data_IF_711153589181
#
_entry.id   IF_711153589181
#
_cell.length_a   1.000
_cell.length_b   1.000
_cell.length_c   1.000
_cell.angle_alpha   90.00
_cell.angle_beta   90.00
_cell.angle_gamma   90.00
#
_symmetry.space_group_name_H-M   'P 1'
#
loop_
_entity.id
_entity.type
_entity.pdbx_description
1 polymer ?
#
# COMPACT_ATOMS: atom_id res chain seq x y z
N UNK A 1 -44.83 -38.67 -27.44
CA UNK A 1 -44.71 -37.36 -27.30
C UNK A 1 -44.92 -37.25 -25.38
N UNK A 2 -44.22 -35.91 -25.65
CA UNK A 2 -43.89 -35.48 -24.08
C UNK A 2 -43.20 -36.33 -22.91
N UNK A 3 -42.11 -36.31 -22.41
CA UNK A 3 -40.89 -35.52 -22.11
C UNK A 3 -41.67 -34.54 -20.43
N UNK A 4 -41.10 -35.39 -19.59
CA UNK A 4 -41.43 -34.35 -17.89
C UNK A 4 -39.98 -35.41 -17.70
N UNK A 5 -39.48 -34.18 -17.14
CA UNK A 5 -37.75 -34.66 -16.26
C UNK A 5 -38.21 -34.88 -15.13
N UNK A 6 -37.57 -35.46 -14.32
CA UNK A 6 -37.43 -35.38 -12.56
C UNK A 6 -35.90 -36.13 -12.71
N UNK A 7 -34.93 -35.50 -12.23
CA UNK A 7 -33.40 -35.94 -12.29
C UNK A 7 -33.66 -36.59 -10.81
N UNK A 8 -33.20 -37.69 -10.69
CA UNK A 8 -32.96 -38.81 -9.39
C UNK A 8 -31.11 -38.67 -9.52
N UNK A 9 -30.67 -38.08 -8.48
CA UNK A 9 -29.14 -38.19 -8.11
C UNK A 9 -28.65 -39.84 -7.40
N UNK A 10 -27.82 -40.17 -8.40
CA UNK A 10 -27.15 -41.22 -8.66
C UNK A 10 -25.65 -40.92 -7.42
N UNK A 11 -26.40 -41.76 -5.56
CA UNK A 11 -25.11 -41.46 -5.27
C UNK A 11 -23.79 -43.00 -6.08
N UNK A 12 -23.38 -42.36 -6.66
CA UNK A 12 -21.97 -43.78 -7.19
C UNK A 12 -21.16 -43.70 -5.30
N UNK A 13 -21.63 -45.05 -4.71
CA UNK A 13 -20.73 -45.32 -3.38
C UNK A 13 -19.38 -45.52 -3.94
N UNK A 14 -18.25 -44.78 -4.32
CA UNK A 14 -17.06 -45.64 -4.57
C UNK A 14 -16.37 -45.94 -3.15
N UNK A 15 -16.09 -46.88 -2.71
CA UNK A 15 -15.29 -47.43 -1.23
C UNK A 15 -13.95 -47.34 -2.07
N UNK A 16 -13.41 -46.36 -1.32
CA UNK A 16 -12.06 -46.10 -2.06
C UNK A 16 -11.25 -45.63 -0.23
N UNK A 17 -10.15 -46.42 -0.17
CA UNK A 17 -9.27 -46.55 0.89
C UNK A 17 -9.11 -45.11 1.67
N UNK A 18 -8.99 -45.00 2.51
CA UNK A 18 -8.62 -43.30 3.83
C UNK A 18 -7.49 -42.54 3.04
N UNK A 19 -6.56 -43.05 2.50
CA UNK A 19 -5.40 -42.38 2.07
C UNK A 19 -5.93 -41.72 0.76
N UNK A 20 -6.70 -41.57 0.03
CA UNK A 20 -7.52 -41.18 -1.39
C UNK A 20 -8.36 -39.94 -1.11
N UNK A 21 -8.86 -39.83 0.60
CA UNK A 21 -9.87 -39.24 0.83
C UNK A 21 -8.87 -37.97 1.29
N UNK A 22 -8.05 -38.29 1.64
CA UNK A 22 -6.71 -36.98 2.15
C UNK A 22 -6.48 -36.39 0.97
N UNK A 23 -6.38 -36.75 0.05
CA UNK A 23 -5.62 -36.41 -1.85
C UNK A 23 -6.45 -35.53 -1.97
N UNK A 24 -7.87 -35.97 -1.89
CA UNK A 24 -8.86 -35.10 -2.42
C UNK A 24 -9.46 -33.67 -1.54
N UNK A 25 -9.69 -34.18 -0.26
CA UNK A 25 -9.48 -32.79 0.69
C UNK A 25 -8.49 -31.40 0.92
N UNK A 26 -7.35 -32.38 0.55
CA UNK A 26 -6.28 -31.56 0.47
C UNK A 26 -6.30 -30.68 -1.20
N UNK A 27 -7.11 -31.41 -2.21
CA UNK A 27 -6.88 -30.71 -3.57
C UNK A 27 -8.72 -29.70 -3.86
N UNK A 28 -9.05 -29.69 -2.64
CA UNK A 28 -10.03 -28.42 -2.49
C UNK A 28 -9.80 -27.41 -1.54
N UNK A 29 -8.66 -27.42 -0.68
CA UNK A 29 -8.14 -26.02 -0.07
C UNK A 29 -6.70 -25.59 -1.15
N UNK A 30 -7.27 -24.61 -2.04
CA UNK A 30 -6.40 -23.74 -2.90
C UNK A 30 -6.24 -24.29 -4.24
N UNK A 31 -7.71 -23.94 -4.96
CA UNK A 31 -7.64 -23.12 -6.35
C UNK A 31 -6.82 -21.89 -5.85
N UNK A 32 -5.63 -21.52 -6.45
CA UNK A 32 -4.72 -20.33 -6.14
C UNK A 32 -5.40 -19.48 -7.44
N UNK A 33 -6.40 -18.30 -7.16
CA UNK A 33 -7.11 -17.49 -8.08
C UNK A 33 -5.69 -17.39 -8.79
N UNK A 34 -5.45 -17.38 -10.14
CA UNK A 34 -4.16 -17.17 -11.15
C UNK A 34 -4.16 -15.65 -11.03
N UNK A 35 -3.21 -14.94 -10.63
CA UNK A 35 -2.83 -13.24 -10.94
C UNK A 35 -2.78 -13.48 -12.70
N UNK A 36 -2.87 -12.18 -12.85
CA UNK A 36 -2.04 -11.78 -14.10
C UNK A 36 -1.14 -11.44 -15.07
N UNK A 37 -0.54 -12.35 -15.85
CA UNK A 37 0.59 -12.08 -16.23
C UNK A 37 1.02 -11.25 -16.69
N UNK A 38 2.39 -10.75 -15.73
CA UNK A 38 3.02 -9.51 -15.74
C UNK A 38 4.19 -8.92 -17.18
N UNK A 39 3.94 -9.68 -17.67
CA UNK A 39 4.28 -10.03 -19.71
C UNK A 39 3.75 -9.33 -20.00
N UNK A 40 2.17 -9.66 -19.79
CA UNK A 40 0.65 -8.47 -20.63
C UNK A 40 0.66 -7.59 -20.48
N UNK A 41 1.12 -6.80 -18.75
CA UNK A 41 0.51 -5.55 -18.60
C UNK A 41 1.20 -4.44 -19.05
N UNK A 42 0.60 -3.38 -19.25
CA UNK A 42 1.17 -1.94 -19.93
C UNK A 42 1.63 -1.31 -18.84
N UNK A 43 3.28 -1.28 -18.88
CA UNK A 43 4.03 -0.30 -18.27
C UNK A 43 4.30 1.34 -18.84
N UNK A 44 3.94 2.14 -18.26
CA UNK A 44 4.66 3.52 -18.81
C UNK A 44 5.34 4.20 -18.05
N UNK A 45 6.82 4.78 -18.24
CA UNK A 45 7.64 5.55 -16.80
C UNK A 45 7.67 6.51 -17.18
N UNK A 46 8.12 7.72 -16.70
CA UNK A 46 8.21 9.17 -16.08
C UNK A 46 9.12 9.58 -15.53
N UNK A 47 10.58 10.09 -15.58
CA UNK A 47 11.24 10.64 -14.76
C UNK A 47 11.05 11.94 -14.00
N UNK A 48 11.04 11.82 -12.71
CA UNK A 48 10.86 13.14 -11.58
C UNK A 48 11.81 13.88 -11.44
N UNK A 49 11.59 15.09 -11.20
CA UNK A 49 12.45 16.35 -10.75
C UNK A 49 12.84 15.74 -9.28
N UNK A 50 14.54 15.27 -9.12
CA UNK A 50 15.38 15.05 -8.18
C UNK A 50 16.33 15.70 -7.62
N UNK A 51 15.20 16.93 -6.80
CA UNK A 51 16.15 17.85 -6.04
C UNK A 51 16.91 17.31 -4.97
N UNK A 52 18.16 17.83 -4.02
CA UNK A 52 19.23 17.45 -3.51
C UNK A 52 18.16 17.21 -2.08
N UNK A 53 18.28 16.16 -1.36
CA UNK A 53 17.70 15.70 -0.02
C UNK A 53 17.85 17.20 0.90
N UNK A 54 19.02 18.26 0.77
CA UNK A 54 18.99 19.43 1.40
C UNK A 54 18.58 20.73 1.10
N UNK A 55 18.51 20.54 -0.44
CA UNK A 55 17.06 21.42 -0.84
C UNK A 55 15.73 21.15 -0.18
N UNK A 56 14.93 20.04 -0.08
CA UNK A 56 13.76 19.47 -0.16
C UNK A 56 13.87 19.77 1.70
N UNK A 57 14.84 19.55 2.14
CA UNK A 57 15.15 19.70 3.81
C UNK A 57 15.17 21.04 4.00
N UNK A 58 15.39 22.43 2.91
CA UNK A 58 15.17 23.95 3.43
C UNK A 58 13.66 24.10 3.15
N UNK A 59 12.99 23.50 1.90
CA UNK A 59 11.98 23.80 0.92
C UNK A 59 11.23 23.33 2.66
N UNK A 60 10.94 22.04 2.98
CA UNK A 60 10.18 21.41 4.31
C UNK A 60 10.33 22.07 5.65
N UNK A 61 11.38 22.76 5.89
CA UNK A 61 11.90 23.22 7.46
C UNK A 61 11.03 24.61 7.14
N UNK A 62 10.62 24.78 6.25
CA UNK A 62 10.37 26.61 5.94
C UNK A 62 8.68 26.50 5.76
N UNK A 63 7.79 25.04 5.05
CA UNK A 63 6.70 25.46 4.91
C UNK A 63 6.14 24.69 5.82
N UNK A 64 6.75 23.06 7.16
CA UNK A 64 6.17 22.41 7.94
C UNK A 64 5.14 23.41 9.00
N UNK A 65 5.97 24.13 9.35
CA UNK A 65 5.72 25.41 10.77
C UNK A 65 4.15 26.22 10.22
N UNK A 66 3.66 25.73 9.15
CA UNK A 66 2.73 26.10 9.09
C UNK A 66 1.49 25.11 9.56
N UNK A 67 1.97 24.41 10.12
CA UNK A 67 0.78 22.66 9.90
C UNK A 67 1.64 22.33 11.78
N UNK A 68 2.43 22.27 11.78
CA UNK A 68 2.96 22.17 13.26
C UNK A 68 4.04 22.68 14.08
N UNK A 69 3.52 22.47 15.34
CA UNK A 69 4.47 23.74 16.27
C UNK A 69 6.05 23.29 16.56
N UNK A 70 6.41 22.25 16.38
CA UNK A 70 7.80 21.78 16.31
C UNK A 70 7.67 20.58 15.33
N UNK A 71 8.94 21.50 14.89
CA UNK A 71 9.19 20.83 13.01
C UNK A 71 11.10 20.48 12.94
N UNK A 72 11.21 19.36 12.73
CA UNK A 72 12.52 19.15 12.45
C UNK A 72 12.72 18.37 11.11
N UNK A 73 13.78 18.45 10.39
CA UNK A 73 13.89 18.41 9.29
C UNK A 73 15.20 18.05 8.86
N UNK A 74 15.92 16.70 8.33
CA UNK A 74 17.45 17.04 8.51
C UNK A 74 17.80 15.87 7.26
N UNK A 75 18.85 16.11 7.20
CA UNK A 75 19.72 15.02 5.99
C UNK A 75 20.34 13.69 7.13
N UNK A 76 20.43 12.59 7.82
CA UNK A 76 20.46 11.68 8.02
C UNK A 76 21.16 10.55 7.50
N UNK A 77 22.23 9.61 8.13
CA UNK A 77 22.39 8.36 7.93
C UNK A 77 21.35 7.78 8.44
N UNK A 78 20.54 6.58 7.18
CA UNK A 78 19.46 6.15 7.48
C UNK A 78 19.60 5.10 9.15
N UNK A 79 18.57 5.59 9.98
CA UNK A 79 18.90 3.85 11.13
C UNK A 79 18.60 2.96 10.27
N UNK A 80 19.05 2.02 11.17
CA UNK A 80 18.56 0.29 10.65
C UNK A 80 17.00 0.10 10.80
N UNK A 81 16.17 -0.02 9.48
CA UNK A 81 14.69 0.14 9.67
C UNK A 81 14.42 -1.35 10.01
N UNK A 82 15.24 -2.20 10.10
CA UNK A 82 14.92 -3.27 10.53
C UNK A 82 14.20 -3.35 11.97
N UNK A 83 15.19 -2.16 12.36
CA UNK A 83 14.69 -2.44 14.22
C UNK A 83 12.93 -1.80 14.24
N UNK A 84 12.87 -2.08 15.82
CA UNK A 84 11.98 -0.86 16.44
C UNK A 84 12.75 0.30 15.97
N UNK A 85 11.75 1.19 15.67
CA UNK A 85 10.18 1.10 15.66
C UNK A 85 9.14 0.68 14.43
N UNK A 86 10.41 0.52 13.51
CA UNK A 86 9.77 0.34 11.83
C UNK A 86 10.04 -1.15 11.25
N UNK A 87 10.34 -2.16 11.80
CA UNK A 87 10.13 -3.73 11.19
C UNK A 87 10.29 -3.63 10.19
N UNK A 88 11.13 -2.80 9.60
CA UNK A 88 11.20 -3.53 7.81
C UNK A 88 11.69 -4.41 7.60
N UNK A 89 11.69 -4.60 6.33
CA UNK A 89 12.42 -5.69 5.86
C UNK A 89 13.76 -5.87 4.79
N UNK A 90 14.24 -4.18 4.94
CA UNK A 90 15.46 -3.90 4.79
C UNK A 90 16.19 -3.07 5.74
N UNK A 91 17.17 -3.33 6.11
CA UNK A 91 18.29 -1.81 6.53
C UNK A 91 17.56 -0.38 6.33
N UNK A 92 17.78 -0.03 5.23
CA UNK A 92 17.94 1.30 4.52
C UNK A 92 16.36 1.39 3.53
N UNK A 93 16.45 2.71 3.04
CA UNK A 93 15.45 3.14 1.89
C UNK A 93 16.77 3.43 0.53
N UNK A 94 17.87 3.34 0.52
CA UNK A 94 18.51 3.67 -0.43
C UNK A 94 18.84 2.95 -1.64
N UNK A 95 19.44 2.84 -2.72
CA UNK A 95 19.61 2.84 -3.74
C UNK A 95 18.94 2.96 -4.62
N UNK A 96 18.68 3.65 -5.83
CA UNK A 96 18.38 3.52 -7.21
C UNK A 96 16.47 3.70 -6.98
N UNK A 97 15.90 4.59 -5.96
CA UNK A 97 14.44 4.79 -5.64
C UNK A 97 14.01 4.84 -7.18
N UNK A 98 12.61 4.48 -6.70
CA UNK A 98 11.37 4.58 -7.93
C UNK A 98 10.12 4.40 -7.32
N UNK A 99 9.19 5.09 -7.60
CA UNK A 99 8.05 5.09 -7.24
C UNK A 99 6.84 3.68 -8.59
N UNK A 100 5.85 3.33 -8.11
CA UNK A 100 5.45 2.57 -8.77
C UNK A 100 3.74 2.40 -8.65
N UNK A 101 3.46 2.89 -9.64
CA UNK A 101 1.38 3.15 -9.32
C UNK A 101 0.94 1.72 -10.11
N UNK A 102 0.44 1.30 -9.35
CA UNK A 102 -0.35 -0.31 -10.47
C UNK A 102 -1.96 0.45 -10.33
N UNK A 103 -2.58 -0.31 -11.40
CA UNK A 103 -4.15 -0.04 -11.81
C UNK A 103 -4.50 0.87 -11.15
N UNK A 104 -6.09 0.82 -10.01
CA UNK A 104 -6.63 2.21 -9.34
C UNK A 104 -7.90 2.03 -8.99
N UNK A 105 -8.16 3.06 -8.07
CA UNK A 105 -9.40 3.18 -7.50
C UNK A 105 -10.77 2.58 -8.57
N UNK A 106 -10.56 3.04 -9.52
CA UNK A 106 -11.82 2.25 -11.07
C UNK A 106 -11.34 1.17 -10.97
N UNK A 107 -10.82 0.61 -10.71
CA UNK A 107 -10.82 -1.09 -10.70
C UNK A 107 -11.51 -1.54 -8.98
N UNK A 108 -12.11 -0.91 -8.18
CA UNK A 108 -12.08 -1.43 -6.87
C UNK A 108 -13.73 -0.48 -7.10
N UNK A 109 -14.05 0.79 -7.70
CA UNK A 109 -15.15 1.01 -7.94
C UNK A 109 -15.94 1.69 -9.41
N UNK A 110 -17.02 2.08 -9.79
CA UNK A 110 -18.15 1.75 -8.76
C UNK A 110 -18.20 0.47 -8.40
N UNK A 111 -17.87 -0.60 -9.19
CA UNK A 111 -18.10 -2.12 -8.78
C UNK A 111 -16.78 -2.85 -8.40
N UNK A 112 -16.40 -3.53 -8.40
CA UNK A 112 -15.07 -3.73 -8.04
C UNK A 112 -14.48 -5.02 -9.29
N UNK A 113 -13.37 -4.99 -9.92
CA UNK A 113 -13.43 -6.41 -10.83
C UNK A 113 -12.20 -6.97 -10.18
N UNK A 114 -12.77 -7.84 -9.93
CA UNK A 114 -11.55 -9.28 -9.51
C UNK A 114 -11.05 -9.57 -10.15
N UNK A 115 -10.85 -9.65 -11.39
CA UNK A 115 -9.56 -10.09 -12.67
C UNK A 115 -8.45 -9.55 -12.13
N UNK A 116 -8.47 -8.07 -11.53
CA UNK A 116 -7.35 -7.26 -11.35
C UNK A 116 -6.83 -7.83 -9.95
N UNK A 117 -6.32 -9.25 -10.24
CA UNK A 117 -5.15 -9.39 -9.68
C UNK A 117 -3.77 -10.10 -9.95
N UNK A 118 -2.60 -9.40 -9.25
CA UNK A 118 -1.37 -8.54 -9.78
C UNK A 118 -0.44 -10.00 -8.89
N UNK A 119 0.56 -10.04 -8.95
CA UNK A 119 2.52 -10.41 -8.46
C UNK A 119 2.86 -9.25 -8.21
N UNK A 120 2.94 -8.62 -6.70
CA UNK A 120 4.01 -7.41 -6.78
C UNK A 120 5.52 -7.82 -7.04
N UNK A 121 5.93 -9.25 -7.02
CA UNK A 121 7.10 -9.12 -7.29
C UNK A 121 7.66 -9.20 -8.65
N UNK A 122 6.75 -10.20 -9.30
CA UNK A 122 6.77 -10.38 -10.84
C UNK A 122 7.16 -9.30 -11.89
N UNK A 123 5.84 -8.36 -11.69
CA UNK A 123 5.54 -6.98 -11.68
C UNK A 123 6.49 -6.36 -11.64
N UNK A 124 7.24 -6.04 -9.99
CA UNK A 124 8.34 -4.78 -9.71
C UNK A 124 10.11 -5.68 -10.55
N UNK A 125 9.62 -6.74 -10.64
CA UNK A 125 10.94 -7.47 -11.56
C UNK A 125 11.00 -6.77 -12.96
N UNK A 126 9.65 -6.86 -13.43
CA UNK A 126 9.47 -6.54 -15.00
C UNK A 126 9.70 -5.07 -14.93
N UNK A 127 9.22 -4.01 -14.33
CA UNK A 127 9.09 -2.67 -14.34
C UNK A 127 10.52 -2.23 -14.19
N UNK A 128 11.45 -2.42 -13.25
CA UNK A 128 12.43 -2.05 -13.15
C UNK A 128 13.47 -3.34 -13.32
N UNK A 129 13.73 -3.77 -14.47
CA UNK A 129 15.02 -4.96 -14.47
C UNK A 129 16.35 -4.45 -14.27
N UNK A 130 16.72 -3.21 -14.31
CA UNK A 130 17.68 -2.96 -13.57
C UNK A 130 18.68 -2.96 -12.19
N UNK A 131 17.18 -3.45 -11.21
CA UNK A 131 17.38 -3.59 -9.92
C UNK A 131 16.66 -4.80 -9.43
N UNK A 132 17.60 -5.86 -9.76
CA UNK A 132 17.19 -7.19 -9.35
C UNK A 132 17.00 -7.66 -7.75
N UNK A 133 17.50 -6.23 -7.20
CA UNK A 133 17.29 -6.95 -5.63
C UNK A 133 16.80 -5.40 -5.30
N UNK A 134 15.53 -5.41 -4.31
CA UNK A 134 14.69 -4.73 -4.42
C UNK A 134 14.42 -4.69 -2.68
N UNK A 135 13.66 -4.03 -2.43
CA UNK A 135 12.92 -3.32 -1.01
C UNK A 135 12.09 -3.61 -1.37
N UNK A 136 10.37 -3.32 -1.33
CA UNK A 136 8.86 -2.91 -1.71
C UNK A 136 8.85 -2.75 -0.67
N UNK A 137 7.94 -1.30 -0.12
CA UNK A 137 7.30 -0.54 0.74
C UNK A 137 6.03 -0.01 0.09
N UNK A 138 5.14 -0.18 0.36
CA UNK A 138 3.66 0.72 0.16
C UNK A 138 2.24 0.43 0.40
N UNK A 139 0.97 0.94 -0.21
CA UNK A 139 0.40 1.09 0.09
C UNK A 139 -0.66 0.45 -0.97
N UNK A 140 -1.91 -0.38 -0.99
CA UNK A 140 -2.91 -0.71 -1.84
C UNK A 140 -3.91 -1.66 -1.59
N UNK A 141 -4.27 -2.71 -2.17
CA UNK A 141 -5.48 -3.69 -1.88
C UNK A 141 -4.93 -4.67 -1.61
N UNK A 142 -4.86 -5.38 -0.43
CA UNK A 142 -4.28 -6.64 -0.38
C UNK A 142 -4.76 -7.76 -1.45
N UNK A 143 -4.13 -8.86 -1.42
CA UNK A 143 -5.10 -10.30 -2.17
C UNK A 143 -5.95 -10.65 -1.80
N UNK A 144 -7.20 -10.51 -1.71
CA UNK A 144 -8.54 -11.05 -1.57
C UNK A 144 -8.58 -12.55 -1.27
N UNK A 145 -7.68 -13.03 -2.22
CA UNK A 145 -7.69 -14.50 -2.30
C UNK A 145 -7.23 -15.42 -0.60
N UNK A 146 -6.37 -14.73 0.24
CA UNK A 146 -5.52 -14.40 1.29
C UNK A 146 -6.51 -15.16 2.25
N UNK A 147 -7.79 -14.07 2.64
CA UNK A 147 -8.30 -14.64 3.34
C UNK A 147 -10.02 -14.88 3.16
N UNK A 148 -10.41 -14.68 1.94
CA UNK A 148 -11.64 -14.58 1.30
C UNK A 148 -12.52 -13.47 1.17
N UNK A 149 -12.04 -12.91 1.37
CA UNK A 149 -12.43 -11.23 1.37
C UNK A 149 -11.80 -10.00 1.42
N UNK A 150 -11.89 -8.77 1.01
CA UNK A 150 -10.97 -7.65 1.05
C UNK A 150 -10.50 -7.04 2.32
N UNK A 151 -9.76 -6.59 1.81
CA UNK A 151 -8.56 -6.71 2.93
C UNK A 151 -7.36 -5.32 2.24
N UNK A 152 -7.15 -4.26 3.07
CA UNK A 152 -5.85 -3.84 2.98
C UNK A 152 -4.39 -4.30 3.03
N UNK A 153 -4.23 -3.69 1.76
CA UNK A 153 -2.55 -4.44 1.72
C UNK A 153 -1.30 -3.54 2.22
N UNK A 154 -0.91 -3.57 3.61
CA UNK A 154 0.41 -2.94 3.85
C UNK A 154 2.00 -3.56 3.46
N UNK A 155 2.28 -3.03 2.01
CA UNK A 155 3.71 -4.13 1.72
C UNK A 155 4.62 -3.67 1.77
N UNK A 156 5.28 -4.87 2.55
CA UNK A 156 6.86 -4.47 3.32
C UNK A 156 8.04 -6.09 3.08
N UNK A 157 8.34 -5.90 1.74
CA UNK A 157 8.96 -6.61 2.00
C UNK A 157 10.43 -6.53 0.96
N UNK A 158 11.29 -7.82 0.73
CA UNK A 158 12.71 -7.72 0.21
C UNK A 158 12.69 -8.94 -0.83
N UNK A 159 12.80 -8.66 -1.95
CA UNK A 159 13.29 -9.40 -2.92
C UNK A 159 15.05 -9.21 -3.38
N UNK A 160 15.29 -10.43 -3.04
CA UNK A 160 16.97 -10.79 -3.49
C UNK A 160 17.22 -11.37 -5.04
N UNK A 161 18.67 -10.81 -5.71
CA UNK A 161 18.60 -10.78 -6.81
C UNK A 161 18.52 -12.64 -7.04
N UNK A 162 18.27 -13.55 -6.17
CA UNK A 162 17.94 -15.12 -6.52
C UNK A 162 16.46 -15.32 -6.83
N UNK A 163 15.62 -13.76 -6.07
CA UNK A 163 14.35 -14.33 -6.47
C UNK A 163 13.43 -14.60 -5.18
N UNK A 164 14.90 -14.64 -4.22
CA UNK A 164 14.25 -15.25 -2.93
C UNK A 164 13.69 -13.93 -2.01
N UNK A 165 12.59 -14.12 -1.63
CA UNK A 165 11.34 -13.24 -0.35
C UNK A 165 11.32 -13.54 0.92
N UNK A 166 12.08 -12.24 1.77
CA UNK A 166 11.56 -12.19 2.90
C UNK A 166 10.30 -10.55 3.31
N UNK A 167 9.42 -11.83 3.70
CA UNK A 167 8.04 -10.79 3.55
C UNK A 167 7.10 -10.73 5.13
N UNK A 168 7.54 -9.06 5.57
CA UNK A 168 7.18 -8.72 6.95
C UNK A 168 5.85 -7.78 6.12
N UNK A 169 5.15 -7.97 5.11
CA UNK A 169 3.80 -7.28 4.49
C UNK A 169 2.66 -7.51 5.59
N UNK A 170 1.84 -7.02 6.30
CA UNK A 170 0.26 -7.09 6.41
C UNK A 170 -0.91 -6.77 5.88
N UNK A 171 -1.62 -7.25 5.65
CA UNK A 171 -2.94 -6.98 5.50
C UNK A 171 -4.03 -6.53 6.35
N UNK A 172 -5.16 -5.65 6.42
CA UNK A 172 -6.21 -5.59 7.80
C UNK A 172 -7.08 -5.93 7.13
N UNK A 173 -8.30 -6.18 8.06
CA UNK A 173 -9.35 -6.85 7.69
C UNK A 173 -10.63 -6.08 8.56
N UNK A 174 -11.28 -5.74 7.87
CA UNK A 174 -12.79 -5.97 8.78
C UNK A 174 -13.49 -7.13 9.48
N UNK A 175 -13.92 -7.43 10.52
CA UNK A 175 -14.29 -9.12 10.79
C UNK A 175 -16.00 -8.60 11.40
N UNK A 176 -16.46 -9.94 11.25
CA UNK A 176 -17.87 -9.98 11.38
C UNK A 176 -18.12 -9.27 12.78
N UNK A 177 -17.66 -8.61 13.58
CA UNK A 177 -17.90 -7.50 14.68
C UNK A 177 -17.49 -6.18 14.26
N UNK A 178 -17.08 -5.80 12.98
CA UNK A 178 -16.49 -5.16 12.58
C UNK A 178 -15.49 -4.27 13.40
N UNK A 179 -14.92 -5.44 13.97
CA UNK A 179 -13.40 -4.95 14.36
C UNK A 179 -12.41 -5.18 13.56
N UNK A 180 -11.35 -4.24 13.50
CA UNK A 180 -10.25 -4.18 12.88
C UNK A 180 -9.21 -5.29 13.30
N UNK A 181 -8.64 -6.19 12.64
CA UNK A 181 -7.77 -7.22 12.73
C UNK A 181 -6.22 -7.13 11.54
N UNK A 182 -5.29 -7.18 12.02
CA UNK A 182 -4.20 -7.33 11.55
C UNK A 182 -3.62 -8.59 11.15
N UNK A 183 -2.97 -9.15 9.85
CA UNK A 183 -2.60 -10.47 9.38
C UNK A 183 -1.35 -10.13 8.90
N UNK A 184 -0.27 -10.71 9.17
CA UNK A 184 1.25 -11.08 8.44
C UNK A 184 0.67 -12.16 7.36
N UNK A 185 1.29 -11.35 6.19
CA UNK A 185 1.41 -11.90 4.64
C UNK A 185 2.56 -13.29 5.15
N UNK A 186 1.96 -14.37 4.41
CA UNK A 186 3.21 -15.51 4.37
C UNK A 186 4.38 -15.07 3.68
N UNK A 187 5.66 -15.89 3.72
CA UNK A 187 6.60 -15.25 3.18
C UNK A 187 6.46 -15.39 1.30
N UNK A 188 6.18 -16.50 0.41
CA UNK A 188 5.69 -16.44 -0.72
C UNK A 188 4.55 -15.35 -1.24
N UNK A 189 4.11 -15.02 -0.30
CA UNK A 189 2.63 -13.89 -0.75
C UNK A 189 2.60 -13.00 -1.26
N UNK A 190 3.46 -12.46 -2.30
CA UNK A 190 3.95 -11.61 -3.02
C UNK A 190 2.26 -10.99 -3.59
N UNK A 191 1.18 -11.52 -3.57
CA UNK A 191 0.28 -10.87 -4.23
C UNK A 191 -0.79 -9.57 -3.90
N UNK A 192 -1.08 -8.81 -4.87
CA UNK A 192 -1.71 -7.52 -4.82
C UNK A 192 -3.14 -7.68 -5.58
N UNK A 193 -4.49 -6.99 -5.28
CA UNK A 193 -5.32 -7.04 -6.33
C UNK A 193 -5.70 -4.83 -6.06
N UNK A 194 -6.34 -4.52 -7.48
CA UNK A 194 -7.18 -3.72 -7.76
C UNK A 194 -6.04 -2.29 -7.76
N UNK A 195 -5.46 -2.18 -7.31
CA UNK A 195 -4.87 -0.85 -7.10
C UNK A 195 -2.75 -1.39 -5.97
N UNK A 196 -2.15 -0.29 -6.29
CA UNK A 196 -0.78 -0.22 -5.19
C UNK A 196 0.02 1.21 -5.64
N UNK A 197 0.04 1.23 -4.93
CA UNK A 197 1.29 2.58 -4.45
C UNK A 197 3.29 2.55 -3.87
N UNK A 198 4.13 2.16 -4.26
CA UNK A 198 4.97 1.35 -3.91
C UNK A 198 5.90 2.15 -4.11
N UNK A 199 7.32 2.37 -3.33
CA UNK A 199 8.34 2.56 -3.26
C UNK A 199 9.53 1.20 -3.39
N UNK A 200 9.82 1.65 -4.48
CA UNK A 200 11.30 0.64 -4.92
C UNK A 200 12.48 1.16 -4.76
N UNK A 201 13.54 0.83 -4.33
CA UNK A 201 14.81 0.64 -3.87
C UNK A 201 15.74 -0.67 -3.74
N UNK A 202 16.97 -0.42 -3.57
CA UNK A 202 18.06 -1.54 -3.25
C UNK A 202 17.76 -1.60 -1.45
N UNK A 203 17.33 -0.75 -0.95
CA UNK A 203 16.96 -1.10 0.67
C UNK A 203 17.99 -1.24 1.41
N UNK A 204 18.86 -0.62 0.85
CA UNK A 204 20.68 -0.21 1.50
C UNK A 204 20.93 0.92 2.71
N UNK A 205 21.20 1.20 3.40
CA UNK A 205 21.65 2.10 4.43
C UNK A 205 22.31 3.48 3.52
N UNK A 206 22.27 4.52 3.97
CA UNK A 206 22.61 6.05 3.22
C UNK A 206 22.02 6.86 3.49
N UNK A 207 22.34 8.15 3.40
CA UNK A 207 21.46 9.69 3.49
C UNK A 207 20.24 9.24 3.34
N UNK A 208 19.30 9.62 4.29
CA UNK A 208 18.04 9.89 3.85
C UNK A 208 17.33 11.06 4.25
N UNK A 209 16.19 11.70 3.85
CA UNK A 209 15.44 12.91 4.69
C UNK A 209 14.79 12.30 5.82
N UNK A 210 15.10 13.18 7.28
CA UNK A 210 14.23 12.55 8.45
C UNK A 210 12.91 13.95 8.14
N UNK A 211 11.97 13.64 8.50
CA UNK A 211 11.07 14.77 9.23
C UNK A 211 10.37 14.21 10.22
N UNK A 212 11.00 14.83 11.40
CA UNK A 212 9.85 15.16 12.66
C UNK A 212 8.99 16.05 12.89
N UNK A 213 7.79 16.01 13.40
CA UNK A 213 6.40 16.87 13.77
C UNK A 213 6.08 16.89 15.12
N UNK A 214 5.92 17.76 15.49
CA UNK A 214 4.89 17.84 16.60
C UNK A 214 3.47 18.90 16.76
N UNK A 215 2.94 17.93 17.53
CA UNK A 215 1.69 19.15 17.71
C UNK A 215 0.99 19.66 16.49
N UNK A 216 0.18 19.31 15.70
CA UNK A 216 -0.37 19.79 14.62
C UNK A 216 -1.25 20.78 14.89
N UNK A 217 -1.16 21.98 14.81
CA UNK A 217 -1.75 23.58 14.83
C UNK A 217 -2.44 23.94 13.30
N UNK A 218 -1.90 23.54 12.24
CA UNK A 218 -2.58 23.82 11.12
C UNK A 218 -3.93 22.57 10.47
N UNK A 219 -4.63 23.24 9.60
CA UNK A 219 -5.82 21.88 8.94
C UNK A 219 -5.17 20.47 7.93
N UNK A 220 -3.49 20.63 7.52
CA UNK A 220 -3.74 19.51 6.88
C UNK A 220 -2.82 18.23 7.69
N UNK A 221 -2.53 16.82 7.41
CA UNK A 221 -2.24 15.87 8.22
C UNK A 221 -0.53 15.62 7.30
N UNK A 222 0.07 15.09 8.13
CA UNK A 222 1.51 15.44 7.87
C UNK A 222 2.03 14.83 6.80
N UNK A 223 1.21 14.05 5.64
CA UNK A 223 1.81 13.87 4.18
C UNK A 223 1.07 15.04 3.25
N UNK A 224 -0.11 15.33 3.46
CA UNK A 224 -0.04 16.57 2.58
C UNK A 224 0.56 17.27 3.15
N UNK A 225 0.87 18.00 4.44
CA UNK A 225 1.79 18.99 4.56
C UNK A 225 2.72 18.59 3.96
N UNK A 226 3.71 17.83 3.69
CA UNK A 226 4.88 17.34 2.82
C UNK A 226 4.56 17.73 1.10
N UNK A 227 3.87 16.73 1.10
CA UNK A 227 2.86 17.08 -0.85
C UNK A 227 3.15 18.55 -0.99
N UNK A 228 2.18 19.19 -0.39
CA UNK A 228 1.49 20.41 -0.73
C UNK A 228 3.12 21.28 -0.45
N UNK A 229 3.59 21.43 0.73
CA UNK A 229 5.10 22.38 0.63
C UNK A 229 6.05 22.30 -0.77
N UNK A 230 5.73 21.00 -0.92
CA UNK A 230 6.82 20.52 -1.94
C UNK A 230 5.62 20.98 -3.45
N UNK A 231 4.98 20.62 -3.92
CA UNK A 231 4.44 21.52 -4.94
C UNK A 231 4.30 22.82 -4.82
N UNK A 232 3.42 23.43 -3.99
CA UNK A 232 3.57 24.81 -3.82
C UNK A 232 5.08 25.75 -4.04
N UNK A 233 6.45 24.66 -3.79
CA UNK A 233 7.91 25.10 -4.20
C UNK A 233 8.37 25.08 -5.45
N UNK A 234 7.93 23.70 -6.23
CA UNK A 234 8.62 23.16 -7.35
C UNK A 234 7.88 22.96 -8.51
N UNK A 235 7.84 23.65 -9.38
CA UNK A 235 6.92 23.09 -10.63
C UNK A 235 7.15 22.44 -11.36
N UNK A 236 8.25 20.93 -11.58
CA UNK A 236 8.06 20.38 -11.70
C UNK A 236 7.28 18.43 -10.47
N UNK A 237 7.19 17.19 -11.09
CA UNK A 237 6.86 16.79 -10.32
C UNK A 237 7.82 16.04 -9.36
N UNK A 238 7.52 16.14 -7.94
CA UNK A 238 8.62 15.58 -7.46
C UNK A 238 7.59 13.95 -6.72
N UNK A 239 8.44 12.99 -6.44
CA UNK A 239 7.69 11.88 -5.59
C UNK A 239 9.13 11.53 -4.78
N UNK A 240 8.05 11.25 -3.55
CA UNK A 240 8.69 10.53 -2.42
C UNK A 240 8.28 9.08 -1.63
N UNK A 241 9.10 8.19 -1.43
CA UNK A 241 8.29 7.35 -0.73
C UNK A 241 9.43 7.35 0.40
N UNK A 242 9.04 6.25 1.65
CA UNK A 242 9.30 6.12 2.59
C UNK A 242 8.69 5.11 3.78
N UNK A 243 8.98 5.55 5.06
CA UNK A 243 8.12 4.99 6.42
C UNK A 243 8.21 6.34 7.36
N UNK A 244 6.86 6.50 7.73
CA UNK A 244 6.80 7.13 9.15
C UNK A 244 6.39 6.40 10.36
N UNK A 245 6.67 6.57 11.44
CA UNK A 245 5.94 6.60 12.69
C UNK A 245 5.00 7.12 13.15
N UNK A 246 3.24 7.15 13.71
CA UNK A 246 2.46 7.79 14.56
C UNK A 246 3.23 7.49 15.95
N UNK A 247 4.02 8.15 16.67
CA UNK A 247 4.79 7.84 18.00
C UNK A 247 3.88 8.47 19.02
N UNK A 248 2.93 9.41 18.33
CA UNK A 248 2.10 9.82 19.79
C UNK A 248 0.53 10.72 19.50
N UNK A 249 -0.46 10.02 20.30
CA UNK A 249 -1.53 10.72 19.54
C UNK A 249 -2.45 9.44 19.15
N UNK A 250 -3.53 9.51 18.10
CA UNK A 250 -4.39 8.80 17.38
C UNK A 250 -4.30 8.92 15.96
N UNK A 251 -4.64 8.09 15.37
CA UNK A 251 -5.11 8.81 13.44
C UNK A 251 -6.55 7.94 13.71
N UNK A 252 -6.95 8.71 12.52
CA UNK A 252 -8.18 8.32 11.88
C UNK A 252 -7.50 7.28 10.81
N UNK A 253 -7.93 6.22 10.51
CA UNK A 253 -8.16 5.28 9.68
C UNK A 253 -9.37 4.27 9.15
N UNK A 254 -9.12 4.05 8.05
CA UNK A 254 -9.77 3.16 7.52
C UNK A 254 -9.31 1.63 7.11
N UNK A 255 -10.69 0.56 6.67
CA UNK A 255 -10.65 -0.70 6.33
C UNK A 255 -11.51 -0.80 5.64
N UNK A 256 -10.87 -1.22 4.08
CA UNK A 256 -12.48 -1.45 3.54
C UNK A 256 -12.72 -2.93 4.06
N UNK A 257 -14.38 -2.82 3.82
CA UNK A 257 -15.12 -3.85 4.33
C UNK A 257 -15.10 -5.03 2.97
N UNK A 258 -15.72 -6.01 2.41
CA UNK A 258 -16.00 -7.03 2.03
C UNK A 258 -16.64 -5.85 0.66
N UNK A 259 -16.47 -6.50 -0.68
CA UNK A 259 -16.55 -5.64 -1.89
C UNK A 259 -18.38 -5.19 -1.82
N UNK A 260 -18.57 -4.17 -2.48
CA UNK A 260 -19.98 -3.81 -2.35
C UNK A 260 -20.68 -5.11 -3.36
N UNK A 261 -21.68 -4.85 -3.05
CA UNK A 261 -22.70 -6.22 -4.20
C UNK A 261 -23.44 -4.74 -5.01
N UNK A 262 -23.78 -3.65 -4.75
CA UNK A 262 -24.02 -2.95 -5.29
C UNK A 262 -23.10 -1.56 -5.91
N UNK A 263 -22.91 -1.08 -6.83
CA UNK A 263 -22.57 0.26 -7.43
C UNK A 263 -22.18 1.62 -6.15
N UNK A 264 -20.88 1.92 -6.02
CA UNK A 264 -20.99 2.56 -5.17
C UNK A 264 -20.13 3.98 -5.98
N UNK A 265 -21.30 5.13 -6.48
CA UNK A 265 -21.01 6.02 -7.38
C UNK A 265 -20.83 7.56 -6.59
N UNK A 266 -20.82 7.30 -4.91
CA UNK A 266 -20.34 8.90 -4.82
C UNK A 266 -19.25 8.86 -3.46
N UNK A 267 -18.29 10.19 -2.84
CA UNK A 267 -18.10 9.65 -1.67
C UNK A 267 -19.17 9.86 -0.47
N UNK A 268 -20.04 10.05 -0.84
CA UNK A 268 -21.21 9.50 0.49
C UNK A 268 -21.33 8.04 0.38
N UNK A 269 -21.34 7.30 -0.52
CA UNK A 269 -21.85 6.19 -0.45
C UNK A 269 -20.81 5.43 -0.28
N UNK A 270 -19.55 5.87 -0.30
CA UNK A 270 -18.06 5.13 -0.22
C UNK A 270 -17.60 5.14 1.48
N UNK A 271 -17.82 6.37 1.81
CA UNK A 271 -17.40 6.82 3.14
C UNK A 271 -18.24 6.26 3.89
N UNK A 272 -19.61 5.80 3.78
CA UNK A 272 -20.87 4.41 4.17
C UNK A 272 -20.66 3.40 4.47
N UNK A 273 -19.79 2.94 3.21
CA UNK A 273 -18.97 1.46 2.86
C UNK A 273 -17.78 1.42 3.34
N UNK A 274 -16.80 2.18 4.14
CA UNK A 274 -15.15 1.90 4.37
C UNK A 274 -15.73 2.03 6.08
N UNK A 275 -15.29 1.09 6.74
CA UNK A 275 -15.19 1.23 7.79
C UNK A 275 -13.61 1.96 8.70
N UNK A 276 -14.29 3.12 8.97
CA UNK A 276 -13.60 4.08 9.97
C UNK A 276 -12.84 3.69 11.61
N UNK A 277 -11.64 4.17 11.88
CA UNK A 277 -11.46 3.69 12.94
C UNK A 277 -10.57 5.15 13.72
N UNK A 278 -10.49 5.38 14.66
CA UNK A 278 -9.55 5.99 15.79
C UNK A 278 -8.44 5.05 16.22
N UNK A 279 -7.52 4.95 15.55
CA UNK A 279 -6.52 4.07 16.04
C UNK A 279 -5.17 4.85 16.51
N UNK A 280 -4.70 4.51 17.91
CA UNK A 280 -3.92 4.66 18.85
C UNK A 280 -2.40 4.80 17.96
N UNK A 281 -1.53 5.45 18.54
CA UNK A 281 0.12 5.48 18.17
C UNK A 281 0.58 4.13 18.26
N UNK A 282 2.22 4.14 17.92
CA UNK A 282 2.97 3.18 17.47
C UNK A 282 2.23 2.40 15.72
N UNK A 283 1.75 3.38 15.13
CA UNK A 283 1.51 2.92 14.05
C UNK A 283 2.34 3.21 12.89
N UNK A 284 3.23 2.26 12.44
CA UNK A 284 4.31 2.30 11.10
C UNK A 284 3.74 2.44 10.00
N UNK A 285 3.72 3.59 9.02
CA UNK A 285 3.14 3.78 7.90
C UNK A 285 4.01 3.26 6.75
N UNK A 286 3.90 2.69 5.86
CA UNK A 286 4.73 2.76 4.54
C UNK A 286 3.64 3.45 3.68
N UNK A 287 4.29 4.02 2.46
CA UNK A 287 3.80 4.68 1.51
C UNK A 287 4.34 5.81 0.46
N UNK A 288 3.90 6.39 -0.09
CA UNK A 288 4.41 7.42 -1.24
C UNK A 288 3.40 8.60 -1.25
N UNK A 289 4.07 9.60 -1.87
CA UNK A 289 3.58 10.91 -2.35
C UNK A 289 4.10 11.13 -3.56
N UNK A 290 3.52 12.00 -4.31
CA UNK A 290 3.86 12.72 -5.78
C UNK A 290 2.93 14.53 -5.77
N UNK A 291 4.00 15.07 -6.19
CA UNK A 291 3.30 16.50 -6.23
C UNK A 291 1.98 16.96 -7.19
N UNK A 292 2.07 15.76 -8.30
CA UNK A 292 1.20 16.22 -9.68
C UNK A 292 0.97 15.06 -9.85
N UNK A 293 -0.24 15.15 -10.89
CA UNK A 293 -0.39 13.97 -11.41
C UNK A 293 0.22 13.04 -12.95
N UNK A 294 1.16 14.35 -13.97
CA UNK A 294 2.22 13.90 -14.39
C UNK A 294 1.68 12.86 -16.00
N UNK A 295 -0.34 13.31 -16.29
CA UNK A 295 -0.73 12.40 -16.38
C UNK A 295 -0.81 11.39 -16.85
N UNK A 296 -0.83 10.52 -15.92
CA UNK A 296 -0.50 9.13 -15.34
C UNK A 296 -1.53 8.67 -14.23
N UNK A 297 -2.85 9.58 -14.24
CA UNK A 297 -3.62 9.12 -13.29
C UNK A 297 -3.55 8.89 -12.11
N UNK A 298 -2.29 9.18 -11.32
CA UNK A 298 -1.85 9.27 -10.19
C UNK A 298 -2.51 9.36 -8.47
N UNK A 299 -2.46 8.59 -8.05
CA UNK A 299 -2.64 9.19 -6.80
C UNK A 299 -2.17 9.77 -6.19
N UNK A 300 -1.84 10.91 -5.96
CA UNK A 300 -1.12 11.99 -5.41
C UNK A 300 -0.97 11.71 -3.26
N UNK A 301 -0.69 10.50 -2.45
CA UNK A 301 -0.68 10.20 -1.87
C UNK A 301 -1.01 8.57 -1.59
N UNK A 302 -0.52 7.82 -0.75
CA UNK A 302 -1.20 6.68 -0.27
C UNK A 302 -0.33 5.84 0.58
N UNK A 303 -0.99 6.11 2.24
CA UNK A 303 0.27 5.23 3.11
C UNK A 303 -0.92 4.62 3.77
N UNK A 304 -0.72 3.16 3.87
CA UNK A 304 -1.12 2.34 4.94
C UNK A 304 -0.10 2.09 6.14
N UNK A 305 -0.93 1.97 7.50
CA UNK A 305 -0.24 1.62 8.36
C UNK A 305 -0.19 0.25 8.80
N UNK A 306 0.64 -0.60 10.01
CA UNK A 306 0.38 -1.48 10.97
C UNK A 306 0.90 -1.13 12.04
N UNK A 307 0.37 -1.64 12.91
CA UNK A 307 1.31 -1.71 14.48
C UNK A 307 1.73 -2.88 14.80
N UNK A 308 2.61 -2.89 16.06
CA UNK A 308 2.89 -4.12 16.90
C UNK A 308 1.72 -4.79 17.25
N UNK A 309 0.96 -4.94 17.33
CA UNK A 309 -0.72 -4.64 18.23
C UNK A 309 -1.41 -5.56 16.70
N UNK A 310 -2.82 -5.05 16.82
CA UNK A 310 -4.37 -5.43 16.19
C UNK A 310 -4.49 -4.35 14.68
N UNK A 311 -3.95 -3.12 14.93
CA UNK A 311 -4.17 -1.93 14.45
C UNK A 311 -3.57 -1.84 12.81
N UNK A 312 -4.59 -2.07 12.26
CA UNK A 312 -3.83 -1.33 10.54
C UNK A 312 -4.61 -0.74 9.54
N UNK A 313 -4.22 -0.48 8.31
CA UNK A 313 -5.36 0.35 7.48
C UNK A 313 -4.61 1.36 6.67
N UNK A 314 -5.75 2.00 6.01
CA UNK A 314 -5.18 3.46 5.19
C UNK A 314 -5.26 4.86 6.09
N UNK A 315 -4.51 5.48 5.93
CA UNK A 315 -4.38 6.60 7.25
C UNK A 315 -5.11 7.56 6.10
N UNK A 316 -5.80 7.95 6.85
CA UNK A 316 -6.07 9.72 6.74
C UNK A 316 -5.28 10.82 7.68
N UNK A 317 -5.39 10.76 9.08
CA UNK A 317 -5.35 12.24 9.36
C UNK A 317 -4.94 11.75 11.10
N UNK A 318 -4.07 12.56 11.98
CA UNK A 318 -4.21 12.55 13.00
C UNK A 318 -5.30 13.17 14.16
N UNK A 319 -6.19 12.57 15.17
CA UNK A 319 -7.54 13.16 15.80
C UNK A 319 -7.30 13.54 16.92
N UNK A 320 -5.68 13.49 17.25
CA UNK A 320 -5.27 14.11 18.81
C UNK A 320 -4.36 15.36 17.99
N UNK A 321 -4.39 16.19 17.96
CA UNK A 321 -3.90 17.09 17.36
C UNK A 321 -2.26 18.12 18.26
N UNK A 322 -3.21 18.28 19.26
CA UNK A 322 -2.39 19.16 20.53
C UNK A 322 -1.27 18.03 21.14
N UNK A 323 -1.28 16.34 20.91
CA UNK A 323 -0.02 15.77 21.56
C UNK A 323 0.52 14.83 20.54
N UNK A 324 -0.07 15.03 19.07
CA UNK A 324 0.29 14.13 17.99
C UNK A 324 2.04 14.34 17.98
N UNK A 325 2.74 13.51 17.61
CA UNK A 325 4.09 13.21 17.33
C UNK A 325 4.68 12.31 16.16
N UNK A 326 5.04 12.59 14.83
CA UNK A 326 5.66 12.07 13.72
C UNK A 326 6.99 11.79 14.11
N UNK A 327 7.27 10.95 12.82
CA UNK A 327 8.63 10.69 12.87
C UNK A 327 8.66 9.86 11.33
N UNK A 328 9.42 10.52 10.31
CA UNK A 328 9.33 9.60 9.03
C UNK A 328 10.92 9.93 8.31
N UNK A 329 10.95 8.69 7.27
CA UNK A 329 12.42 8.67 6.71
C UNK A 329 12.10 8.78 5.38
N UNK A 330 12.10 9.49 4.33
CA UNK A 330 11.90 9.37 3.28
C UNK A 330 13.11 9.64 1.97
N UNK A 331 12.95 9.13 0.76
CA UNK A 331 13.84 8.88 -0.39
C UNK A 331 13.26 9.57 -1.65
N UNK A 332 13.54 10.18 -2.38
CA UNK A 332 13.44 11.33 -3.19
C UNK A 332 13.17 9.96 -4.87
N UNK A 333 12.30 10.05 -5.42
CA UNK A 333 12.30 8.55 -6.43
C UNK A 333 12.21 9.28 -7.92
N UNK A 334 13.35 9.23 -8.35
CA UNK A 334 14.08 8.68 -9.69
C UNK A 334 13.13 8.98 -10.91
N UNK A 335 12.32 8.12 -10.77
CA UNK A 335 11.25 7.49 -11.63
C UNK A 335 9.79 7.58 -11.14
N UNK A 336 8.75 7.14 -11.50
CA UNK A 336 7.55 6.70 -11.55
C UNK A 336 7.49 6.06 -12.83
N UNK A 337 6.62 4.13 -12.19
CA UNK A 337 6.49 3.37 -13.16
C UNK A 337 4.70 3.63 -13.38
N UNK A 338 4.00 3.72 -13.95
CA UNK A 338 2.48 3.38 -14.02
C UNK A 338 2.31 1.99 -14.67
N UNK A 339 1.74 1.18 -13.91
CA UNK A 339 1.84 -0.36 -14.09
C UNK A 339 -0.31 -0.57 -14.67
N UNK A 340 -0.72 -1.33 -16.06
CA UNK A 340 -2.06 -1.37 -15.66
C UNK A 340 -2.95 -0.16 -15.51
N UNK A 341 -2.46 0.81 -16.06
CA UNK A 341 -3.72 2.38 -15.70
C UNK A 341 -4.75 1.93 -16.16
N UNK A 342 -6.21 2.31 -15.78
CA UNK A 342 -6.95 1.95 -16.33
C UNK A 342 -7.81 3.01 -16.93
N UNK A 343 -8.09 2.64 -18.59
CA UNK A 343 -9.09 3.28 -19.26
C UNK A 343 -10.17 4.42 -19.23
N UNK A 344 -10.56 3.68 -18.21
CA UNK A 344 -11.68 4.40 -17.38
C UNK A 344 -11.77 4.91 -16.39
N UNK A 345 -11.91 6.05 -16.24
CA UNK A 345 -11.38 6.68 -14.91
C UNK A 345 -12.42 7.57 -14.24
N UNK A 346 -12.23 8.02 -12.80
CA UNK A 346 -12.95 9.03 -12.06
C UNK A 346 -12.16 9.15 -10.72
N UNK A 347 -12.45 10.60 -10.31
CA UNK A 347 -11.56 11.24 -9.44
C UNK A 347 -12.06 10.90 -8.14
N UNK A 348 -13.29 10.41 -7.64
CA UNK A 348 -13.57 9.96 -6.34
C UNK A 348 -12.66 8.45 -5.56
N UNK A 349 -13.32 8.93 -4.08
CA UNK A 349 -12.51 7.77 -3.73
C UNK A 349 -10.96 7.54 -4.07
N UNK A 350 -10.09 8.69 -3.77
CA UNK A 350 -8.93 9.17 -3.91
C UNK A 350 -8.11 9.51 -2.44
N UNK A 351 -8.85 9.71 -1.68
CA UNK A 351 -8.70 10.09 0.03
C UNK A 351 -8.02 9.40 0.67
#
# INVERSE_FOLDING_TARGET
MQIGVIVNTVYILINISHEFSLFFLILLKSSTMATLDSNILEYESKALLTPSLDDIKNVLSKGLPSNFETVSVDVVECPNLREAPFYLASEGLCGDPALLELGGVPYLLPLVDRTRLYDIKTMCQKALPSLPEMLVIGAGAGPYPFLGTNVEGIFNFKIESDGTVTNNSHVAQVDENLDCKLHKLEQNETRCALLGNLLLTQGKPGKVLRVHCKKRIGSLDFITSIRKTLADHYPSTIGLGGVFVLKQGKAKQHVMQDFSKTPIETETQLNTWLKFYEMPANLIAVGTLITDEADLDLRLQHFHSFSTGKWGGHYHIDTTPDVVEYEGYFVVGEQIVRVDKPTVTHKFGRD
#
